data_IF_230275572894
#
_entry.id   IF_230275572894
#
_cell.length_a   1.000
_cell.length_b   1.000
_cell.length_c   1.000
_cell.angle_alpha   90.00
_cell.angle_beta   90.00
_cell.angle_gamma   90.00
#
_symmetry.space_group_name_H-M   'P 1'
#
loop_
_entity.id
_entity.type
_entity.pdbx_description
1 polymer ?
#
# COMPACT_ATOMS: atom_id res chain seq x y z
N UNK A 1 12.71 26.08 31.62
CA UNK A 1 13.66 26.54 31.06
C UNK A 1 13.33 26.58 29.51
N UNK A 2 13.19 27.98 29.02
CA UNK A 2 12.54 28.31 27.82
C UNK A 2 12.72 27.65 26.79
N UNK A 3 11.19 27.13 26.05
CA UNK A 3 11.45 26.88 24.53
C UNK A 3 12.32 27.59 23.52
N UNK A 4 13.87 27.47 23.57
CA UNK A 4 14.53 28.23 22.53
C UNK A 4 14.41 27.16 21.04
N UNK A 5 13.47 27.81 20.48
CA UNK A 5 13.47 27.52 18.85
C UNK A 5 14.31 28.60 18.28
N UNK A 6 14.61 27.20 17.58
CA UNK A 6 15.84 27.72 16.20
C UNK A 6 15.75 28.82 15.72
N UNK A 7 15.37 30.03 15.52
CA UNK A 7 15.44 30.78 14.62
C UNK A 7 15.44 30.58 13.07
N UNK A 8 16.91 30.16 13.09
CA UNK A 8 17.40 29.43 11.57
C UNK A 8 16.30 28.13 11.15
N UNK A 9 15.75 27.40 11.97
CA UNK A 9 14.68 26.40 11.69
C UNK A 9 13.99 26.91 11.37
N UNK A 10 12.79 27.89 11.68
CA UNK A 10 12.14 28.54 11.13
C UNK A 10 12.50 29.69 9.68
N UNK A 11 13.48 30.11 9.58
CA UNK A 11 14.41 30.71 8.56
C UNK A 11 14.56 29.75 7.03
N UNK A 12 14.54 28.75 7.82
CA UNK A 12 15.20 27.23 6.58
C UNK A 12 13.64 26.83 6.37
N UNK A 13 12.67 26.55 6.91
CA UNK A 13 11.41 26.40 6.24
C UNK A 13 10.31 28.13 5.58
N UNK A 14 10.71 29.28 5.62
CA UNK A 14 10.17 30.15 4.96
C UNK A 14 10.71 29.80 3.63
N UNK A 15 12.15 29.48 3.53
CA UNK A 15 12.88 29.96 2.05
C UNK A 15 12.60 28.50 1.60
N UNK A 16 12.57 27.05 1.94
CA UNK A 16 11.85 25.92 1.59
C UNK A 16 10.64 26.06 0.80
N UNK A 17 9.57 27.05 1.30
CA UNK A 17 8.36 27.01 0.85
C UNK A 17 7.96 27.71 -0.43
N UNK A 18 8.81 28.56 -0.92
CA UNK A 18 8.82 29.71 -1.94
C UNK A 18 9.07 28.82 -3.09
N UNK A 19 9.29 27.67 -3.35
CA UNK A 19 9.69 27.05 -4.80
C UNK A 19 8.35 26.14 -4.54
N UNK A 20 6.94 26.04 -4.52
CA UNK A 20 5.96 25.22 -4.56
C UNK A 20 5.07 26.37 -4.95
N UNK A 21 5.20 26.09 -6.47
CA UNK A 21 3.90 26.61 -7.24
C UNK A 21 2.71 26.53 -6.89
N UNK A 22 1.34 27.67 -6.89
CA UNK A 22 0.11 27.54 -6.30
C UNK A 22 -0.21 26.23 -7.40
N UNK A 23 -0.64 25.45 -7.17
CA UNK A 23 -1.44 24.19 -7.56
C UNK A 23 -2.89 25.15 -7.79
N UNK A 24 -3.08 25.23 -9.06
CA UNK A 24 -4.07 25.59 -9.54
C UNK A 24 -4.94 24.45 -9.86
N UNK A 25 -6.24 24.35 -8.93
CA UNK A 25 -6.88 23.02 -9.70
C UNK A 25 -7.43 22.77 -10.85
N UNK A 26 -6.44 22.21 -11.57
CA UNK A 26 -6.78 21.69 -13.03
C UNK A 26 -8.09 20.77 -13.13
N UNK A 27 -8.76 21.18 -13.77
CA UNK A 27 -10.01 20.48 -14.11
C UNK A 27 -10.12 19.00 -14.30
N UNK A 28 -9.98 17.87 -13.90
CA UNK A 28 -9.26 16.46 -14.51
C UNK A 28 -9.91 16.49 -15.61
N UNK A 29 -9.31 16.35 -16.49
CA UNK A 29 -9.42 16.44 -18.01
C UNK A 29 -9.80 14.65 -18.06
N UNK A 30 -10.60 14.21 -18.26
CA UNK A 30 -11.20 13.15 -18.94
C UNK A 30 -11.38 11.78 -18.25
N UNK A 31 -12.65 11.66 -17.13
CA UNK A 31 -13.30 10.01 -17.55
C UNK A 31 -14.00 10.54 -19.12
N UNK A 32 -13.19 9.65 -20.04
CA UNK A 32 -13.60 9.02 -21.18
C UNK A 32 -14.34 8.02 -21.02
N UNK A 33 -15.28 8.06 -21.44
CA UNK A 33 -16.60 6.54 -21.25
C UNK A 33 -15.65 5.52 -21.74
N UNK A 34 -15.57 4.37 -21.89
CA UNK A 34 -15.39 3.31 -22.24
C UNK A 34 -15.16 3.77 -24.12
N UNK A 35 -14.49 3.51 -24.72
CA UNK A 35 -14.50 3.43 -26.21
C UNK A 35 -14.80 2.24 -26.58
N UNK A 36 -16.02 2.11 -26.84
CA UNK A 36 -15.92 1.08 -27.65
C UNK A 36 -15.50 0.94 -28.93
N UNK A 37 -14.56 0.59 -29.70
CA UNK A 37 -13.24 0.21 -30.35
C UNK A 37 -14.17 -0.67 -31.19
N UNK A 38 -15.02 -0.29 -32.05
CA UNK A 38 -15.50 -1.07 -33.38
C UNK A 38 -14.44 -1.81 -33.95
N UNK A 39 -13.83 -2.71 -33.51
CA UNK A 39 -12.74 -4.36 -34.57
C UNK A 39 -12.01 -5.14 -33.72
N UNK A 40 -13.02 -5.51 -33.14
CA UNK A 40 -13.04 -6.99 -32.39
C UNK A 40 -12.79 -8.42 -33.29
N UNK A 41 -11.71 -8.57 -33.55
CA UNK A 41 -11.38 -9.50 -33.80
C UNK A 41 -11.72 -10.51 -32.83
N UNK A 42 -12.34 -12.05 -32.99
CA UNK A 42 -12.96 -13.18 -32.35
C UNK A 42 -12.17 -13.15 -31.22
N UNK A 43 -10.70 -13.10 -31.82
CA UNK A 43 -9.72 -13.85 -30.60
C UNK A 43 -9.48 -12.51 -29.52
N UNK A 44 -9.68 -11.53 -30.08
CA UNK A 44 -9.32 -10.16 -28.50
C UNK A 44 -10.88 -10.61 -27.85
N UNK A 45 -12.02 -10.93 -28.37
CA UNK A 45 -12.79 -11.29 -27.19
C UNK A 45 -12.78 -11.88 -26.56
N UNK A 46 -11.94 -13.25 -26.94
CA UNK A 46 -12.27 -14.56 -25.84
C UNK A 46 -10.95 -14.08 -25.15
N UNK A 47 -10.02 -13.40 -25.35
CA UNK A 47 -8.78 -12.88 -24.40
C UNK A 47 -8.88 -12.00 -23.53
N UNK A 48 -10.16 -11.25 -23.67
CA UNK A 48 -10.48 -10.35 -22.50
C UNK A 48 -11.67 -11.04 -21.72
N UNK A 49 -12.30 -12.31 -22.00
CA UNK A 49 -12.88 -12.97 -21.24
C UNK A 49 -12.28 -13.67 -20.36
N UNK A 50 -10.93 -14.53 -20.82
CA UNK A 50 -10.52 -15.12 -20.19
C UNK A 50 -9.67 -14.11 -18.76
N UNK A 51 -9.09 -13.39 -19.35
CA UNK A 51 -8.57 -12.33 -18.51
C UNK A 51 -9.85 -11.83 -16.88
N UNK A 52 -10.72 -11.60 -17.35
CA UNK A 52 -11.89 -11.61 -16.21
C UNK A 52 -11.94 -12.51 -15.61
N UNK A 53 -12.03 -13.58 -16.14
CA UNK A 53 -12.56 -15.26 -15.12
C UNK A 53 -11.15 -15.45 -14.17
N UNK A 54 -9.82 -14.93 -14.73
CA UNK A 54 -8.92 -14.81 -14.37
C UNK A 54 -8.73 -14.20 -12.69
N UNK A 55 -9.34 -12.28 -12.99
CA UNK A 55 -9.55 -11.36 -12.44
C UNK A 55 -10.04 -11.85 -10.84
N UNK A 56 -11.68 -12.32 -11.68
CA UNK A 56 -12.64 -12.77 -10.80
C UNK A 56 -12.54 -13.85 -9.61
N UNK A 57 -11.28 -14.67 -9.99
CA UNK A 57 -10.91 -15.71 -9.09
C UNK A 57 -9.79 -15.38 -8.27
N UNK A 58 -9.07 -14.63 -8.45
CA UNK A 58 -7.89 -14.01 -7.91
C UNK A 58 -8.83 -12.63 -6.68
N UNK A 59 -10.04 -12.01 -7.08
CA UNK A 59 -10.82 -11.10 -6.41
C UNK A 59 -11.29 -11.29 -5.25
N UNK A 60 -11.52 -12.47 -4.75
CA UNK A 60 -11.65 -12.90 -3.47
C UNK A 60 -10.58 -12.44 -2.20
N UNK A 61 -9.56 -12.08 -2.73
CA UNK A 61 -8.79 -11.13 -2.13
C UNK A 61 -8.68 -10.05 -2.26
N UNK A 62 -9.46 -8.95 -1.76
CA UNK A 62 -9.72 -7.85 -1.85
C UNK A 62 -8.04 -7.20 -1.63
N UNK A 63 -7.55 -6.67 -2.62
CA UNK A 63 -6.27 -5.62 -2.53
C UNK A 63 -6.05 -4.47 -0.94
N UNK A 64 -5.43 -4.49 -0.02
CA UNK A 64 -5.61 -3.68 0.62
C UNK A 64 -5.86 -2.38 -0.03
N UNK A 65 -6.37 -1.22 0.54
CA UNK A 65 -6.40 0.10 0.34
C UNK A 65 -4.91 0.51 -0.04
N UNK A 66 -4.59 1.40 -0.86
CA UNK A 66 -3.18 1.48 -1.13
C UNK A 66 -2.91 2.37 0.58
N UNK A 67 -3.15 3.24 0.55
CA UNK A 67 -2.75 3.65 2.06
C UNK A 67 -1.53 2.44 3.27
N UNK A 68 -2.35 0.85 3.02
CA UNK A 68 -2.01 -0.18 3.65
C UNK A 68 -1.14 -1.04 3.56
N UNK A 69 -0.60 -0.85 1.85
CA UNK A 69 0.23 -1.46 1.12
C UNK A 69 1.62 -1.56 2.32
N UNK A 70 2.41 -0.44 2.80
CA UNK A 70 3.62 0.02 3.06
C UNK A 70 3.42 -1.71 4.53
N UNK A 71 2.41 -1.97 5.19
CA UNK A 71 2.35 -2.82 6.25
C UNK A 71 1.78 -3.48 6.18
N UNK A 72 1.13 -3.98 4.88
CA UNK A 72 0.21 -5.03 4.53
C UNK A 72 0.89 -6.63 4.91
N UNK A 73 0.57 -7.42 5.73
CA UNK A 73 1.23 -8.62 5.51
C UNK A 73 0.00 -9.86 5.75
N UNK A 74 -0.09 -10.40 5.34
CA UNK A 74 -1.22 -12.09 5.36
C UNK A 74 -1.12 -12.26 6.96
N UNK A 75 -2.54 -13.14 6.98
CA UNK A 75 -2.23 -13.78 8.40
C UNK A 75 -1.61 -14.95 8.52
N UNK A 76 -1.11 -15.26 9.80
CA UNK A 76 -0.58 -16.68 10.44
C UNK A 76 -1.55 -17.50 10.67
N UNK A 77 -1.31 -19.03 10.63
CA UNK A 77 -2.17 -19.60 11.66
C UNK A 77 -0.98 -19.61 13.25
N UNK A 78 -1.88 -20.18 13.93
CA UNK A 78 -1.55 -20.55 15.46
C UNK A 78 -0.14 -21.18 15.51
N UNK A 79 1.13 -20.92 16.01
CA UNK A 79 2.24 -21.71 16.42
C UNK A 79 2.98 -21.12 15.17
N UNK A 80 2.56 -20.58 13.93
CA UNK A 80 3.61 -20.19 12.79
C UNK A 80 4.19 -19.10 13.15
N UNK A 81 6.12 -19.10 12.98
CA UNK A 81 6.37 -18.12 12.51
C UNK A 81 6.19 -16.68 12.19
N UNK A 82 5.92 -15.71 12.71
CA UNK A 82 5.37 -14.30 12.52
C UNK A 82 6.14 -13.14 11.82
N UNK A 83 7.72 -13.27 12.83
CA UNK A 83 8.56 -12.90 12.57
C UNK A 83 9.83 -13.21 12.13
N UNK A 84 10.84 -12.84 11.45
CA UNK A 84 12.09 -12.98 11.51
C UNK A 84 13.04 -12.12 11.77
N UNK A 85 14.54 -12.59 12.64
CA UNK A 85 15.57 -11.99 12.82
C UNK A 85 16.73 -12.43 11.69
N UNK A 86 17.19 -10.82 11.20
CA UNK A 86 18.53 -10.90 10.75
C UNK A 86 19.22 -9.46 11.54
N UNK A 87 20.17 -9.85 12.14
CA UNK A 87 21.14 -9.46 13.25
C UNK A 87 20.32 -8.59 14.58
N UNK A 88 20.31 -7.48 14.61
CA UNK A 88 19.89 -6.81 15.31
C UNK A 88 17.87 -6.21 14.77
N UNK A 89 18.06 -6.65 13.72
CA UNK A 89 16.69 -6.05 13.13
C UNK A 89 15.96 -7.27 12.98
N UNK A 90 14.27 -6.94 13.68
CA UNK A 90 13.26 -7.89 13.06
C UNK A 90 12.04 -7.42 11.96
N UNK A 91 11.75 -8.54 11.76
CA UNK A 91 10.50 -8.25 10.50
C UNK A 91 9.07 -9.42 10.50
N UNK A 92 8.67 -8.35 9.70
CA UNK A 92 7.48 -9.04 10.66
C UNK A 92 6.87 -9.85 9.28
N UNK A 93 6.14 -11.29 9.24
CA UNK A 93 5.84 -11.80 8.32
C UNK A 93 4.54 -12.21 7.88
N UNK A 94 4.00 -12.16 9.02
CA UNK A 94 2.18 -12.37 8.95
C UNK A 94 1.20 -12.41 10.17
N UNK A 95 0.64 -11.61 10.08
CA UNK A 95 -0.62 -11.05 11.24
C UNK A 95 -0.97 -12.22 12.33
N UNK A 96 -0.71 -12.22 13.56
CA UNK A 96 -0.92 -13.34 14.36
C UNK A 96 -3.10 -13.09 14.51
N UNK A 97 -3.21 -14.21 14.60
CA UNK A 97 -5.12 -14.41 14.46
C UNK A 97 -4.91 -13.84 16.40
N UNK A 98 -6.34 -13.31 15.89
CA UNK A 98 -7.23 -12.72 17.49
C UNK A 98 -6.67 -13.60 18.21
N UNK A 99 -6.58 -12.63 19.86
CA UNK A 99 -6.34 -14.16 21.00
C UNK A 99 -4.45 -13.86 21.15
N UNK A 100 -3.78 -14.13 20.17
CA UNK A 100 -2.43 -14.41 20.03
C UNK A 100 -1.28 -13.28 19.38
N UNK A 101 -0.18 -12.86 20.12
CA UNK A 101 0.55 -11.99 19.57
C UNK A 101 1.99 -12.56 18.93
N UNK A 102 2.73 -11.66 18.28
CA UNK A 102 3.79 -12.17 17.96
C UNK A 102 5.03 -12.30 18.97
N UNK A 103 5.23 -13.36 19.44
CA UNK A 103 6.63 -13.28 20.67
C UNK A 103 7.51 -13.47 19.79
N UNK A 104 8.03 -12.03 20.29
CA UNK A 104 9.52 -11.65 19.27
C UNK A 104 10.93 -12.14 19.61
N UNK A 105 11.17 -12.72 21.06
CA UNK A 105 12.11 -13.75 21.49
C UNK A 105 11.53 -15.42 20.09
N UNK A 106 10.54 -15.78 20.79
CA UNK A 106 10.47 -17.10 20.01
C UNK A 106 10.18 -17.06 18.38
N UNK A 107 9.78 -15.99 17.91
CA UNK A 107 9.57 -15.23 16.88
C UNK A 107 8.01 -16.08 15.93
N UNK A 108 7.34 -16.67 17.24
CA UNK A 108 6.26 -17.18 16.68
C UNK A 108 4.40 -16.33 17.58
N UNK A 109 3.44 -17.21 17.07
CA UNK A 109 2.47 -16.74 17.19
C UNK A 109 1.98 -17.28 19.19
N UNK A 110 1.64 -16.48 19.45
CA UNK A 110 1.27 -17.08 21.22
C UNK A 110 0.96 -16.24 21.89
#
# INVERSE_FOLDING_TARGET
>A
TRNMGHPWLCLLCLVGSGLILPSTPEPVPGVLPPLSLPGQSREETELVEVLQEVLEKLGTRDPPALEKRLSWVPSCEPGEPCAVRRGARIGKLCSCPRGTSCNLFILKCS
#
